data_IF_278504355824
#
_entry.id   IF_278504355824
#
_cell.length_a   1.000
_cell.length_b   1.000
_cell.length_c   1.000
_cell.angle_alpha   90.00
_cell.angle_beta   90.00
_cell.angle_gamma   90.00
#
_symmetry.space_group_name_H-M   'P 1'
#
loop_
_entity.id
_entity.type
_entity.pdbx_description
1 polymer ?
#
# COMPACT_ATOMS: atom_id res chain seq x y z
N UNK A 1 -13.77 8.61 -32.71
CA UNK A 1 -13.34 10.11 -31.86
C UNK A 1 -13.31 9.38 -30.40
N UNK A 2 -14.35 8.97 -29.92
CA UNK A 2 -14.82 8.69 -28.12
C UNK A 2 -14.21 7.42 -28.03
N UNK A 3 -14.03 6.21 -28.77
CA UNK A 3 -13.75 5.18 -28.50
C UNK A 3 -12.45 5.15 -28.32
N UNK A 4 -11.34 5.38 -29.21
CA UNK A 4 -10.04 6.00 -28.99
C UNK A 4 -9.52 6.18 -28.06
N UNK A 5 -10.25 7.67 -27.47
CA UNK A 5 -9.67 8.02 -26.54
C UNK A 5 -10.13 7.10 -25.05
N UNK A 6 -10.77 6.27 -24.83
CA UNK A 6 -11.27 5.43 -24.16
C UNK A 6 -10.09 4.08 -24.17
N UNK A 7 -9.63 3.84 -25.36
CA UNK A 7 -8.42 3.12 -25.21
C UNK A 7 -7.09 3.50 -24.89
N UNK A 8 -7.27 4.40 -25.17
CA UNK A 8 -5.51 5.18 -25.02
C UNK A 8 -6.15 5.77 -23.28
N UNK A 9 -6.95 5.52 -23.01
CA UNK A 9 -7.05 5.43 -21.25
C UNK A 9 -6.67 4.33 -20.80
N UNK A 10 -7.13 3.13 -20.74
CA UNK A 10 -6.88 2.31 -20.43
C UNK A 10 -5.81 1.71 -20.53
N UNK A 11 -5.06 1.68 -21.48
CA UNK A 11 -3.41 1.59 -21.82
C UNK A 11 -2.49 2.52 -20.94
N UNK A 12 -3.20 3.39 -20.98
CA UNK A 12 -2.22 4.46 -19.71
C UNK A 12 -2.78 3.64 -18.26
N UNK A 13 -3.31 3.58 -17.89
CA UNK A 13 -3.71 2.96 -16.28
C UNK A 13 -3.19 1.71 -16.39
N UNK A 14 -3.23 0.89 -17.20
CA UNK A 14 -2.41 -0.15 -17.82
C UNK A 14 -0.84 -0.08 -17.25
N UNK A 15 -0.60 1.00 -18.10
CA UNK A 15 0.83 1.54 -18.01
C UNK A 15 1.10 1.47 -16.59
N UNK A 16 0.41 2.33 -15.89
CA UNK A 16 0.42 2.87 -14.53
C UNK A 16 0.80 2.14 -13.31
N UNK A 17 -0.04 1.24 -13.80
CA UNK A 17 -0.58 -0.14 -12.69
C UNK A 17 0.96 -1.02 -13.01
N UNK A 18 1.54 -1.06 -14.27
CA UNK A 18 2.97 -1.83 -14.91
C UNK A 18 4.19 -0.84 -14.17
N UNK A 19 4.14 0.57 -14.39
CA UNK A 19 5.27 1.11 -13.47
C UNK A 19 5.14 1.13 -11.81
N UNK A 20 3.84 1.34 -11.16
CA UNK A 20 3.80 0.25 -9.72
C UNK A 20 4.62 -0.79 -9.52
N UNK A 21 4.00 -1.39 -10.18
CA UNK A 21 4.61 -2.91 -10.12
C UNK A 21 6.44 -2.96 -10.44
N UNK A 22 6.94 -2.71 -11.11
CA UNK A 22 8.17 -2.18 -11.96
C UNK A 22 8.69 -1.84 -10.63
N UNK A 23 8.50 -0.44 -9.85
CA UNK A 23 9.32 -0.16 -8.79
C UNK A 23 8.98 -0.56 -7.51
N UNK A 24 8.01 -1.39 -7.17
CA UNK A 24 7.89 -2.39 -5.90
C UNK A 24 8.63 -3.57 -6.53
N UNK A 25 8.75 -4.05 -7.76
CA UNK A 25 9.69 -5.33 -8.02
C UNK A 25 11.73 -4.20 -7.72
N UNK A 26 11.62 -2.72 -7.98
CA UNK A 26 12.84 -2.57 -8.07
C UNK A 26 13.41 -2.09 -6.86
N UNK A 27 12.69 -2.09 -6.26
CA UNK A 27 12.67 -1.92 -4.27
C UNK A 27 13.21 -3.16 -3.42
N UNK A 28 12.03 -4.10 -4.07
CA UNK A 28 12.15 -5.49 -3.62
C UNK A 28 14.02 -6.16 -3.87
N UNK A 29 13.85 -5.82 -5.50
CA UNK A 29 15.17 -6.39 -6.21
C UNK A 29 16.64 -5.21 -5.53
N UNK A 30 16.49 -4.16 -5.04
CA UNK A 30 17.47 -3.37 -4.70
C UNK A 30 17.93 -3.86 -2.90
N UNK A 31 16.83 -4.26 -2.52
CA UNK A 31 16.70 -4.72 -1.24
C UNK A 31 17.84 -6.64 -1.50
N UNK A 32 17.02 -7.15 -2.44
CA UNK A 32 17.19 -8.65 -2.87
C UNK A 32 18.98 -8.58 -2.74
N UNK A 33 19.23 -7.68 -3.96
CA UNK A 33 20.92 -8.18 -4.20
C UNK A 33 21.61 -7.01 -3.48
N UNK A 34 21.60 -6.56 -2.29
CA UNK A 34 22.31 -6.03 -1.38
C UNK A 34 22.21 -7.46 -0.63
N UNK A 35 21.36 -8.09 0.01
CA UNK A 35 21.24 -9.51 1.17
C UNK A 35 22.10 -10.81 0.22
N UNK A 36 22.24 -10.64 -0.93
CA UNK A 36 22.95 -11.81 -1.47
C UNK A 36 24.77 -11.80 -1.23
N UNK A 37 24.97 -10.62 -1.05
CA UNK A 37 26.42 -10.07 -1.06
C UNK A 37 26.58 -10.13 0.38
N UNK A 38 26.11 -10.67 1.26
CA UNK A 38 26.30 -10.54 2.64
C UNK A 38 26.25 -11.77 3.88
N UNK A 39 25.92 -12.52 3.00
CA UNK A 39 26.24 -14.20 3.50
C UNK A 39 27.56 -14.80 3.17
N UNK A 40 28.38 -14.03 3.98
CA UNK A 40 29.70 -14.78 4.52
C UNK A 40 30.05 -14.47 6.03
N UNK A 41 30.03 -15.82 6.41
CA UNK A 41 30.37 -15.90 7.68
C UNK A 41 31.02 -15.48 8.80
N UNK A 42 30.44 -15.00 9.37
CA UNK A 42 30.92 -14.16 10.74
C UNK A 42 31.05 -15.06 12.01
N UNK A 43 31.75 -16.13 11.89
CA UNK A 43 32.19 -16.37 13.38
C UNK A 43 33.42 -15.23 14.00
N UNK A 44 32.99 -14.54 14.81
CA UNK A 44 33.71 -13.61 15.74
C UNK A 44 33.15 -13.19 16.53
N UNK A 45 32.65 -13.39 17.90
CA UNK A 45 32.65 -12.72 19.33
C UNK A 45 33.85 -11.27 19.36
N UNK A 46 33.57 -10.40 19.37
CA UNK A 46 34.23 -9.31 19.96
C UNK A 46 34.38 -8.21 18.79
N UNK A 47 33.37 -7.34 18.74
CA UNK A 47 33.13 -5.54 18.81
C UNK A 47 31.75 -5.19 18.95
N UNK A 48 31.23 -5.09 19.58
CA UNK A 48 30.35 -4.25 20.23
C UNK A 48 30.66 -3.00 20.83
N UNK A 49 31.32 -1.96 20.04
CA UNK A 49 31.99 -1.03 20.12
C UNK A 49 32.58 -0.13 19.24
N UNK A 50 31.50 0.21 18.42
CA UNK A 50 31.54 1.34 17.45
C UNK A 50 30.52 1.75 16.73
N UNK A 51 29.29 1.85 17.69
CA UNK A 51 27.91 2.62 16.76
C UNK A 51 28.56 4.23 16.72
N UNK A 52 28.93 4.23 15.23
CA UNK A 52 29.16 5.74 14.60
C UNK A 52 27.90 6.49 14.28
N UNK A 53 28.23 7.50 14.70
CA UNK A 53 27.28 8.90 14.46
C UNK A 53 26.34 8.94 13.81
N UNK A 54 25.14 8.96 14.02
CA UNK A 54 24.34 9.21 13.33
C UNK A 54 23.83 10.30 12.39
N UNK A 55 23.48 10.43 11.45
CA UNK A 55 23.35 11.50 10.41
C UNK A 55 22.92 12.59 11.26
N UNK A 56 23.15 13.55 11.21
CA UNK A 56 22.76 15.02 11.66
C UNK A 56 21.72 15.45 11.52
N UNK A 57 20.95 15.06 10.62
CA UNK A 57 19.41 14.95 10.11
C UNK A 57 18.31 13.93 10.62
N UNK A 58 18.47 13.88 11.78
CA UNK A 58 17.59 12.72 12.43
C UNK A 58 16.26 13.61 12.84
N UNK A 59 15.55 13.47 12.24
CA UNK A 59 14.04 13.55 11.85
C UNK A 59 13.48 13.30 13.59
N UNK A 60 13.35 14.15 14.22
CA UNK A 60 12.32 13.96 15.77
C UNK A 60 10.76 14.18 15.43
N UNK A 61 10.73 12.95 15.98
CA UNK A 61 9.13 12.80 16.31
C UNK A 61 8.35 13.43 17.55
N UNK A 62 7.96 13.60 17.87
CA UNK A 62 7.11 14.23 19.41
C UNK A 62 5.94 13.71 19.66
N UNK A 63 5.73 12.51 20.81
CA UNK A 63 4.99 11.82 20.34
C UNK A 63 4.16 12.33 22.10
N UNK A 64 2.92 12.64 22.54
CA UNK A 64 2.72 12.79 23.80
C UNK A 64 3.90 13.25 24.56
N UNK A 65 4.70 14.63 24.02
CA UNK A 65 5.67 15.25 24.45
C UNK A 65 6.99 14.87 24.74
N UNK A 66 7.12 13.77 24.59
CA UNK A 66 8.15 12.86 24.15
C UNK A 66 8.92 12.97 22.80
N UNK A 67 10.22 12.95 22.97
CA UNK A 67 10.90 12.92 21.78
C UNK A 67 11.43 11.72 21.18
N UNK A 68 11.48 11.23 20.02
CA UNK A 68 11.45 9.98 19.51
C UNK A 68 12.68 10.25 18.20
N UNK A 69 13.74 9.31 18.09
CA UNK A 69 14.54 9.41 16.69
C UNK A 69 14.18 7.94 15.97
N UNK A 70 14.55 8.31 14.96
CA UNK A 70 14.87 6.53 14.17
C UNK A 70 15.71 6.26 14.62
N UNK A 71 16.45 4.81 14.61
CA UNK A 71 17.33 4.44 15.04
C UNK A 71 18.25 4.01 13.84
N UNK A 72 17.41 3.26 12.78
CA UNK A 72 17.68 3.61 11.44
C UNK A 72 17.21 4.38 10.45
N UNK A 73 18.35 4.09 9.31
CA UNK A 73 17.50 4.91 8.45
C UNK A 73 16.42 3.87 7.53
N UNK A 74 15.59 5.03 7.53
CA UNK A 74 13.98 4.00 6.83
C UNK A 74 14.01 5.09 5.48
N UNK A 75 12.95 4.51 4.78
CA UNK A 75 11.87 5.34 3.79
C UNK A 75 10.53 4.19 4.13
N UNK A 76 9.68 5.38 3.89
CA UNK A 76 8.41 5.09 3.87
C UNK A 76 7.26 5.47 2.48
N UNK A 77 6.61 4.68 2.61
CA UNK A 77 5.67 5.08 1.21
C UNK A 77 4.23 4.67 1.73
N UNK A 78 3.29 5.06 1.14
CA UNK A 78 1.66 5.53 1.61
C UNK A 78 0.94 4.55 0.60
N UNK A 79 0.50 3.05 0.65
CA UNK A 79 0.27 2.36 -0.47
C UNK A 79 -1.53 2.46 -0.15
N UNK A 80 -2.21 3.54 -1.40
CA UNK A 80 -3.45 3.54 -1.31
C UNK A 80 -4.45 2.76 -2.25
N UNK A 81 -5.33 1.77 -1.86
CA UNK A 81 -6.29 1.44 -2.17
C UNK A 81 -7.26 2.23 -2.77
N UNK A 82 -7.72 2.86 -3.54
CA UNK A 82 -9.32 3.38 -3.93
C UNK A 82 -10.40 2.67 -4.37
N UNK A 83 -11.56 3.44 -4.07
CA UNK A 83 -12.84 2.75 -4.73
C UNK A 83 -13.13 3.57 -5.50
N UNK A 84 -14.63 3.20 -6.33
CA UNK A 84 -15.12 4.44 -7.46
C UNK A 84 -16.19 4.89 -7.01
N UNK A 85 -15.98 5.46 -6.09
CA UNK A 85 -17.16 6.87 -5.29
C UNK A 85 -17.14 7.98 -5.73
N UNK A 86 -15.92 8.34 -6.55
CA UNK A 86 -15.58 10.00 -6.46
C UNK A 86 -15.84 10.19 -7.78
N UNK A 87 -15.60 11.38 -8.44
CA UNK A 87 -15.25 11.78 -9.59
C UNK A 87 -14.05 12.15 -9.91
N UNK A 88 -13.21 11.01 -9.79
CA UNK A 88 -11.88 11.68 -10.13
C UNK A 88 -10.94 11.83 -11.28
N UNK A 89 -12.07 12.12 -12.48
CA UNK A 89 -12.24 12.18 -13.94
C UNK A 89 -12.33 14.18 -14.05
N UNK A 90 -13.05 14.57 -12.87
CA UNK A 90 -13.40 16.26 -12.78
C UNK A 90 -12.12 17.07 -12.63
N UNK A 91 -11.94 17.91 -13.13
CA UNK A 91 -10.78 19.02 -12.60
C UNK A 91 -11.63 20.17 -11.58
N UNK A 92 -10.77 20.67 -10.74
CA UNK A 92 -11.13 22.17 -10.02
C UNK A 92 -12.73 21.78 -9.22
N UNK A 93 -13.50 22.30 -9.15
CA UNK A 93 -14.77 22.25 -8.42
C UNK A 93 -15.82 20.82 -9.12
N UNK A 94 -15.04 19.99 -10.11
CA UNK A 94 -15.97 18.80 -10.32
C UNK A 94 -15.56 17.60 -10.30
N UNK A 95 -14.23 18.14 -9.51
CA UNK A 95 -13.25 17.14 -8.93
C UNK A 95 -13.75 15.98 -7.71
N UNK A 96 -13.97 15.21 -7.65
CA UNK A 96 -14.38 14.54 -6.00
C UNK A 96 -13.47 13.20 -6.28
N UNK A 97 -12.24 13.48 -4.95
CA UNK A 97 -11.74 12.00 -4.65
C UNK A 97 -12.22 10.87 -4.18
N UNK A 98 -11.95 9.56 -4.59
CA UNK A 98 -12.85 8.34 -4.08
C UNK A 98 -12.16 8.27 -2.74
N UNK A 99 -13.23 7.17 -1.82
CA UNK A 99 -12.51 7.15 -0.38
C UNK A 99 -11.21 5.97 -0.24
N UNK A 100 -10.26 6.35 0.38
CA UNK A 100 -9.31 5.25 0.38
C UNK A 100 -9.50 3.99 1.38
N UNK A 101 -10.13 2.87 0.69
CA UNK A 101 -10.11 1.67 0.97
C UNK A 101 -9.34 0.84 1.80
N UNK A 102 -8.25 1.02 1.13
CA UNK A 102 -7.22 0.16 1.78
C UNK A 102 -5.60 1.53 2.05
N UNK A 103 -5.41 1.05 2.83
CA UNK A 103 -4.16 2.15 3.42
C UNK A 103 -2.96 1.31 4.12
N UNK A 104 -2.02 1.23 3.64
CA UNK A 104 -0.66 0.47 3.79
C UNK A 104 0.45 1.21 3.94
N UNK A 105 1.08 1.33 5.09
CA UNK A 105 2.55 1.98 5.08
C UNK A 105 3.21 0.93 5.35
N UNK A 106 4.14 1.29 3.46
CA UNK A 106 4.97 0.34 3.64
C UNK A 106 6.85 0.54 4.51
N UNK A 107 7.37 0.37 5.35
CA UNK A 107 8.50 1.07 6.49
C UNK A 107 9.63 0.17 5.52
N UNK A 108 10.48 0.48 4.96
CA UNK A 108 11.71 -0.14 4.51
C UNK A 108 13.43 0.66 5.43
N UNK A 109 13.62 -0.59 5.97
CA UNK A 109 14.93 -0.48 6.72
C UNK A 109 15.70 -0.63 6.05
N UNK A 110 16.67 0.59 5.52
CA UNK A 110 17.86 0.04 4.76
C UNK A 110 19.14 0.17 5.27
N UNK A 111 19.18 -0.05 6.61
CA UNK A 111 19.88 -0.91 7.52
C UNK A 111 20.38 -2.18 7.66
N UNK A 112 18.96 -2.69 8.23
CA UNK A 112 18.54 -3.89 8.58
C UNK A 112 18.58 -4.98 6.80
N UNK A 113 18.25 -4.13 6.23
CA UNK A 113 17.48 -4.60 4.48
C UNK A 113 16.19 -5.17 5.00
N UNK A 114 15.77 -4.73 5.76
CA UNK A 114 14.07 -5.16 6.24
C UNK A 114 13.08 -4.60 5.47
N UNK A 115 11.64 -4.45 5.79
CA UNK A 115 10.04 -4.28 5.51
C UNK A 115 9.55 -4.51 6.18
N UNK A 116 8.57 -3.53 7.04
CA UNK A 116 7.31 -3.73 7.53
C UNK A 116 6.27 -3.13 6.84
N UNK A 117 5.07 -3.85 6.97
CA UNK A 117 3.51 -3.06 6.42
C UNK A 117 3.30 -2.91 7.53
N UNK A 118 2.46 -1.77 7.94
CA UNK A 118 1.46 -1.26 8.78
C UNK A 118 0.09 -1.04 7.89
N UNK A 119 -0.79 -1.55 8.59
CA UNK A 119 -2.08 -1.38 7.64
C UNK A 119 -3.04 -0.54 8.56
N UNK A 120 -3.30 0.42 8.44
CA UNK A 120 -4.21 1.65 8.85
C UNK A 120 -6.09 1.14 8.60
N UNK A 121 -6.37 0.94 9.86
CA UNK A 121 -8.26 0.57 9.14
C UNK A 121 -8.39 2.14 8.85
N UNK A 122 -8.83 2.32 7.77
CA UNK A 122 -10.13 3.20 6.99
C UNK A 122 -10.81 3.99 7.71
N UNK A 123 -11.39 3.17 8.99
CA UNK A 123 -12.54 3.81 9.54
C UNK A 123 -12.27 4.69 10.77
N UNK A 124 -10.28 4.57 11.06
CA UNK A 124 -10.05 5.12 12.28
C UNK A 124 -10.35 6.84 11.88
N UNK A 125 -11.06 7.80 13.22
CA UNK A 125 -11.47 8.74 13.63
C UNK A 125 -9.52 9.33 13.46
N UNK A 126 -9.76 10.51 13.07
CA UNK A 126 -8.94 11.66 12.89
C UNK A 126 -8.90 12.78 12.61
N UNK A 127 -8.26 14.27 12.66
CA UNK A 127 -8.19 15.05 12.04
C UNK A 127 -8.14 15.41 10.79
N UNK A 128 -9.14 15.23 10.14
CA UNK A 128 -8.75 15.49 7.83
C UNK A 128 -8.96 16.94 7.98
N UNK A 129 -7.96 17.37 7.20
CA UNK A 129 -7.93 18.75 6.73
C UNK A 129 -9.02 18.22 5.24
N UNK A 130 -10.04 19.51 5.29
CA UNK A 130 -11.09 19.76 3.85
C UNK A 130 -10.17 20.90 3.08
N UNK A 131 -10.20 20.45 1.69
CA UNK A 131 -9.32 21.00 0.67
C UNK A 131 -10.12 22.20 -0.54
N UNK A 132 -9.98 23.23 -0.42
CA UNK A 132 -10.64 24.18 -1.29
C UNK A 132 -9.85 23.77 -3.22
N UNK A 133 -11.02 24.11 -3.46
CA UNK A 133 -10.04 23.72 -5.61
C UNK A 133 -8.63 24.40 -5.67
N UNK A 134 -8.56 25.16 -4.82
CA UNK A 134 -7.26 25.64 -4.66
C UNK A 134 -6.12 24.97 -3.74
N UNK A 135 -6.48 23.98 -3.14
CA UNK A 135 -5.86 23.29 -2.89
C UNK A 135 -5.31 23.81 -0.88
N UNK A 136 -5.58 24.73 -1.04
CA UNK A 136 -5.62 25.18 0.64
C UNK A 136 -6.56 24.56 1.40
N UNK A 137 -6.51 24.67 2.82
CA UNK A 137 -7.43 24.04 3.85
C UNK A 137 -8.04 25.04 4.58
N UNK A 138 -9.70 24.65 3.92
CA UNK A 138 -10.62 26.11 4.87
C UNK A 138 -11.07 25.66 6.14
N UNK A 139 -10.79 24.41 6.68
CA UNK A 139 -11.58 23.36 7.85
C UNK A 139 -10.61 21.96 8.12
N UNK A 140 -10.87 21.64 9.24
CA UNK A 140 -10.44 20.40 9.32
C UNK A 140 -11.76 19.68 10.46
N UNK A 141 -12.18 18.82 10.45
CA UNK A 141 -12.79 18.20 11.02
C UNK A 141 -12.72 16.39 11.46
N UNK A 142 -12.72 15.89 12.76
CA UNK A 142 -12.46 14.63 13.24
C UNK A 142 -13.43 12.96 11.87
N UNK A 143 -12.70 12.99 11.64
CA UNK A 143 -13.34 12.11 10.22
C UNK A 143 -12.72 10.68 10.28
N UNK A 144 -13.41 9.74 9.70
CA UNK A 144 -12.77 8.59 9.15
C UNK A 144 -11.45 8.70 8.04
N UNK A 145 -10.48 8.58 8.30
CA UNK A 145 -9.29 8.41 7.76
C UNK A 145 -9.90 8.05 5.99
N UNK A 146 -10.30 7.33 5.51
CA UNK A 146 -10.58 7.06 4.30
C UNK A 146 -11.01 8.43 3.86
N UNK A 147 -11.76 9.19 4.74
CA UNK A 147 -12.20 10.69 3.77
C UNK A 147 -11.26 11.73 3.67
N UNK A 148 -10.48 11.77 4.51
CA UNK A 148 -8.84 12.29 3.79
C UNK A 148 -8.80 12.32 2.06
N UNK A 149 -9.09 11.54 1.32
CA UNK A 149 -8.71 11.38 0.26
C UNK A 149 -9.99 11.84 -0.70
N UNK A 150 -10.86 12.00 0.16
CA UNK A 150 -12.12 12.68 -0.75
C UNK A 150 -11.39 14.14 -0.91
N UNK A 151 -10.86 15.04 -0.50
CA UNK A 151 -10.35 16.47 -0.39
C UNK A 151 -9.53 16.19 -0.98
N UNK A 152 -9.20 17.43 -2.57
CA UNK A 152 -8.57 17.61 -3.21
C UNK A 152 -8.91 18.31 -4.20
N UNK A 153 -7.93 18.69 -5.24
CA UNK A 153 -8.53 19.23 -6.24
C UNK A 153 -7.59 18.59 -7.31
N UNK A 154 -7.61 17.92 -7.41
CA UNK A 154 -6.78 16.29 -8.18
C UNK A 154 -6.40 15.48 -7.16
N UNK A 155 -6.23 14.03 -8.10
CA UNK A 155 -5.45 13.33 -8.01
C UNK A 155 -4.56 13.38 -7.31
N UNK A 156 -3.59 14.17 -7.32
CA UNK A 156 -2.55 14.14 -6.66
C UNK A 156 -2.88 15.12 -4.90
N UNK A 157 -3.51 16.31 -5.32
CA UNK A 157 -4.00 16.61 -3.86
C UNK A 157 -4.56 16.02 -3.04
N UNK A 158 -5.38 14.81 -3.47
CA UNK A 158 -6.09 13.77 -2.87
C UNK A 158 -4.87 13.20 -1.99
N UNK A 159 -4.31 12.56 -3.02
CA UNK A 159 -3.32 11.47 -2.29
C UNK A 159 -2.48 11.98 -1.17
N UNK A 160 -2.12 13.65 -1.73
CA UNK A 160 -1.51 14.41 -0.60
C UNK A 160 -2.03 14.82 1.00
N UNK A 161 -3.56 14.88 0.35
CA UNK A 161 -4.16 14.92 2.09
C UNK A 161 -4.12 14.05 2.45
N UNK A 162 -4.12 12.58 1.61
CA UNK A 162 -4.30 11.58 2.96
C UNK A 162 -3.14 11.52 3.67
N UNK A 163 -1.67 11.71 2.71
CA UNK A 163 -0.34 10.76 3.09
C UNK A 163 -0.07 12.13 4.37
N UNK A 164 -0.66 13.70 4.13
CA UNK A 164 -0.44 14.23 5.35
C UNK A 164 -1.62 14.32 6.78
N UNK A 165 -2.35 13.54 6.49
CA UNK A 165 -3.52 12.92 7.47
C UNK A 165 -2.89 11.74 8.27
N UNK A 166 -2.19 10.71 7.58
CA UNK A 166 -1.39 9.68 7.98
C UNK A 166 -0.08 9.70 9.04
N UNK A 167 0.47 11.37 8.14
CA UNK A 167 1.43 11.66 8.98
C UNK A 167 1.08 12.09 10.36
N UNK A 168 0.12 12.64 9.83
CA UNK A 168 -0.01 13.45 11.58
C UNK A 168 -1.17 12.38 12.58
N UNK A 169 -1.52 11.84 12.06
CA UNK A 169 -2.13 10.60 12.84
C UNK A 169 -0.76 9.51 13.57
N UNK A 170 0.19 9.32 12.93
CA UNK A 170 1.68 8.75 13.37
C UNK A 170 2.24 9.47 13.99
N UNK A 171 1.89 11.00 14.23
CA UNK A 171 2.93 11.54 15.38
C UNK A 171 3.69 12.55 14.32
N UNK A 172 3.64 12.58 13.38
CA UNK A 172 4.38 13.89 12.39
C UNK A 172 5.23 12.76 11.67
N UNK A 173 5.17 11.61 11.45
CA UNK A 173 6.33 10.47 11.25
C UNK A 173 6.51 10.77 9.23
N UNK A 174 7.98 11.17 8.50
CA UNK A 174 7.60 11.71 7.50
C UNK A 174 7.46 10.49 6.69
N UNK A 175 6.32 10.58 5.61
CA UNK A 175 6.42 9.81 4.25
C UNK A 175 7.01 10.22 3.14
N UNK A 176 7.57 9.27 2.24
CA UNK A 176 8.18 9.85 1.86
C UNK A 176 7.87 9.87 0.19
N UNK A 177 6.86 9.13 0.12
CA UNK A 177 5.53 9.06 -0.81
C UNK A 177 4.67 8.62 -0.95
N UNK A 178 3.78 7.91 -2.26
CA UNK A 178 2.58 7.28 -1.97
C UNK A 178 2.09 6.41 -3.39
N UNK A 179 1.62 5.56 -3.33
CA UNK A 179 1.01 5.10 -4.41
C UNK A 179 -0.01 4.47 -4.63
N UNK A 180 -1.16 4.68 -5.29
CA UNK A 180 -2.72 4.54 -5.49
C UNK A 180 -3.32 3.92 -6.57
N UNK A 181 -4.05 2.95 -5.98
CA UNK A 181 -4.84 2.11 -7.10
C UNK A 181 -6.04 1.90 -6.86
N UNK A 182 -6.74 2.34 -7.93
CA UNK A 182 -8.31 1.73 -7.90
C UNK A 182 -8.42 0.44 -7.49
N UNK A 183 -9.44 0.35 -6.58
CA UNK A 183 -9.53 -1.44 -6.33
C UNK A 183 -9.61 -2.48 -7.38
N UNK A 184 -10.23 -1.76 -8.43
CA UNK A 184 -10.53 -2.83 -9.61
C UNK A 184 -8.90 -3.19 -10.19
N UNK A 185 -8.36 -2.78 -10.02
CA UNK A 185 -6.76 -2.94 -10.52
C UNK A 185 -5.99 -4.16 -9.42
N UNK A 186 -7.22 -4.74 -8.77
CA UNK A 186 -6.50 -5.47 -8.36
C UNK A 186 -6.75 -7.07 -8.75
N UNK A 187 -7.35 -7.30 -9.49
CA UNK A 187 -7.27 -8.61 -10.89
C UNK A 187 -6.06 -8.44 -11.68
N UNK A 188 -5.66 -7.03 -12.10
CA UNK A 188 -4.20 -7.12 -12.83
C UNK A 188 -3.16 -7.25 -11.79
N UNK A 189 -2.83 -6.98 -10.25
CA UNK A 189 -2.03 -7.57 -9.75
C UNK A 189 -1.79 -8.73 -9.47
N UNK A 190 -3.35 -9.38 -9.39
CA UNK A 190 -3.14 -10.91 -8.76
C UNK A 190 -2.51 -11.27 -10.31
N UNK A 191 -3.06 -10.96 -11.84
CA UNK A 191 -2.36 -11.63 -13.19
C UNK A 191 -0.89 -11.41 -13.37
N UNK A 192 -0.62 -10.26 -12.86
CA UNK A 192 1.08 -9.94 -13.07
C UNK A 192 1.85 -10.77 -12.50
N UNK A 193 1.08 -12.10 -11.71
CA UNK A 193 2.18 -12.75 -10.69
C UNK A 193 1.79 -13.74 -11.10
N UNK A 194 0.51 -14.15 -12.12
CA UNK A 194 0.35 -15.50 -12.96
C UNK A 194 -0.29 -16.18 -11.49
N UNK A 195 -1.30 -15.40 -10.79
CA UNK A 195 -2.26 -15.69 -9.69
C UNK A 195 -1.27 -15.59 -8.43
N UNK A 196 -2.22 -15.48 -7.32
CA UNK A 196 -1.93 -15.29 -5.82
C UNK A 196 -2.40 -16.77 -5.51
N UNK A 197 -1.60 -17.68 -4.41
CA UNK A 197 -2.37 -18.66 -3.61
C UNK A 197 -2.47 -18.50 -2.34
N UNK A 198 -3.75 -18.67 -2.10
CA UNK A 198 -4.04 -18.36 -0.83
C UNK A 198 -4.75 -19.21 -0.07
N UNK A 199 -5.20 -19.54 1.41
CA UNK A 199 -5.83 -19.93 2.03
C UNK A 199 -6.72 -19.72 2.91
N UNK A 200 -7.98 -19.48 1.77
CA UNK A 200 -9.40 -18.67 2.85
C UNK A 200 -9.70 -19.43 4.00
N UNK A 201 -9.58 -18.38 5.25
CA UNK A 201 -9.99 -17.98 6.55
C UNK A 201 -11.72 -17.73 6.70
N UNK A 202 -12.42 -17.31 5.39
CA UNK A 202 -13.56 -16.90 5.73
C UNK A 202 -14.48 -18.00 4.51
N UNK A 203 -15.36 -18.34 4.99
CA UNK A 203 -16.45 -18.61 3.84
C UNK A 203 -17.53 -17.05 3.21
N UNK A 204 -17.22 -17.74 1.36
CA UNK A 204 -17.21 -17.07 0.77
C UNK A 204 -17.83 -17.15 -0.45
N UNK A 205 -18.51 -18.08 0.10
CA UNK A 205 -19.32 -19.22 -1.02
C UNK A 205 -20.50 -18.71 -1.72
N UNK A 206 -20.96 -17.54 -0.94
CA UNK A 206 -21.93 -16.64 -1.59
C UNK A 206 -21.91 -15.82 -2.61
N UNK A 207 -20.57 -16.00 -2.57
CA UNK A 207 -19.45 -14.83 -4.17
C UNK A 207 -19.33 -15.60 -4.92
N UNK A 208 -18.42 -16.86 -4.59
CA UNK A 208 -17.71 -17.87 -5.69
C UNK A 208 -17.91 -19.02 -4.94
N UNK A 209 -18.68 -20.03 -5.57
CA UNK A 209 -18.65 -21.31 -4.90
C UNK A 209 -17.52 -22.15 -4.88
N UNK A 210 -16.16 -22.07 -5.16
CA UNK A 210 -15.16 -22.20 -5.05
C UNK A 210 -14.34 -21.49 -3.94
N UNK A 211 -14.57 -20.47 -3.61
CA UNK A 211 -14.19 -19.95 -2.06
C UNK A 211 -14.58 -20.18 -0.97
N UNK A 212 -14.32 -21.38 -0.72
CA UNK A 212 -14.92 -22.10 0.74
C UNK A 212 -13.71 -21.94 1.85
N UNK A 213 -14.47 -21.79 3.28
CA UNK A 213 -13.61 -21.93 4.45
C UNK A 213 -12.67 -22.61 4.92
N UNK A 214 -10.73 -22.54 4.38
CA UNK A 214 -10.01 -23.19 4.65
C UNK A 214 -9.59 -24.18 3.22
N UNK A 215 -10.27 -23.69 2.01
CA UNK A 215 -9.35 -23.77 0.99
C UNK A 215 -8.58 -23.30 0.17
N UNK A 216 -7.77 -24.26 -0.16
CA UNK A 216 -6.43 -23.02 -0.55
C UNK A 216 -6.77 -23.19 -2.34
N UNK A 217 -6.40 -22.08 -2.90
CA UNK A 217 -6.77 -21.83 -3.77
C UNK A 217 -5.84 -20.51 -4.83
N UNK A 218 -5.43 -20.86 -6.21
CA UNK A 218 -4.72 -19.87 -6.83
C UNK A 218 -5.46 -18.92 -7.22
N UNK A 219 -5.62 -17.54 -7.02
CA UNK A 219 -6.95 -16.74 -7.05
C UNK A 219 -7.11 -16.92 -8.75
N UNK A 220 -8.40 -16.48 -9.08
CA UNK A 220 -8.45 -16.03 -10.03
C UNK A 220 -8.04 -14.42 -10.18
N UNK A 221 -8.58 -13.53 -11.24
CA UNK A 221 -8.64 -12.29 -11.36
C UNK A 221 -9.48 -11.96 -10.64
N UNK A 222 -11.00 -11.88 -10.88
CA UNK A 222 -11.83 -11.65 -9.74
C UNK A 222 -12.02 -12.31 -8.67
N UNK A 223 -11.38 -13.92 -8.70
CA UNK A 223 -11.51 -13.67 -6.34
C UNK A 223 -10.33 -12.91 -6.06
N UNK A 224 -9.65 -12.82 -6.84
CA UNK A 224 -8.52 -11.70 -5.93
C UNK A 224 -9.32 -10.26 -5.65
N UNK A 225 -10.17 -10.05 -6.49
CA UNK A 225 -11.11 -8.98 -6.41
C UNK A 225 -12.20 -9.15 -5.49
N UNK A 226 -12.65 -10.30 -5.65
CA UNK A 226 -13.74 -10.24 -4.78
C UNK A 226 -13.17 -10.91 -2.95
N UNK A 227 -11.55 -11.26 -2.94
CA UNK A 227 -11.63 -11.23 -1.41
C UNK A 227 -11.06 -9.62 -0.88
N UNK A 228 -10.53 -8.89 -1.67
CA UNK A 228 -10.08 -7.89 -1.19
C UNK A 228 -11.19 -6.70 -1.19
N UNK A 229 -12.26 -7.14 -1.75
CA UNK A 229 -13.09 -5.76 -1.59
C UNK A 229 -14.18 -6.35 -0.88
N UNK A 230 -15.18 -7.44 -0.78
CA UNK A 230 -16.40 -7.59 -0.69
C UNK A 230 -16.21 -7.45 1.45
N UNK A 231 -17.42 -6.95 1.14
CA UNK A 231 -17.63 -6.67 2.75
C UNK A 231 -18.98 -7.35 2.95
N UNK A 232 -20.32 -7.33 2.27
CA UNK A 232 -21.48 -7.75 2.41
C UNK A 232 -21.81 -8.65 2.60
N UNK A 233 -21.15 -9.55 1.66
CA UNK A 233 -21.41 -11.01 1.52
C UNK A 233 -21.29 -12.10 2.81
N UNK A 234 -20.74 -11.28 4.00
CA UNK A 234 -20.16 -11.58 5.19
C UNK A 234 -21.16 -11.68 6.29
N UNK A 235 -20.79 -12.79 7.07
CA UNK A 235 -22.06 -12.45 8.32
C UNK A 235 -21.08 -11.32 9.41
N UNK A 236 -20.02 -11.01 9.13
CA UNK A 236 -19.41 -9.97 9.64
C UNK A 236 -18.97 -8.90 8.64
N UNK A 237 -19.42 -7.71 8.92
CA UNK A 237 -19.47 -6.84 7.36
C UNK A 237 -18.43 -5.84 7.52
N UNK A 238 -17.48 -6.01 9.39
CA UNK A 238 -16.54 -5.25 9.91
C UNK A 238 -15.68 -5.13 9.10
N UNK A 239 -15.16 -4.32 8.84
CA UNK A 239 -14.05 -3.68 8.06
C UNK A 239 -12.70 -4.68 8.59
N UNK A 240 -12.33 -4.80 10.21
CA UNK A 240 -11.42 -5.76 10.39
C UNK A 240 -11.12 -7.18 9.61
N UNK A 241 -12.58 -7.56 9.52
CA UNK A 241 -12.29 -9.15 8.68
C UNK A 241 -11.89 -8.56 6.64
N UNK A 242 -12.55 -7.43 6.65
CA UNK A 242 -11.89 -7.04 4.80
C UNK A 242 -10.30 -6.88 5.08
N UNK A 243 -9.96 -6.42 6.33
CA UNK A 243 -8.11 -5.49 6.73
C UNK A 243 -7.17 -7.07 6.44
N UNK A 244 -8.21 -7.99 7.06
CA UNK A 244 -7.13 -9.11 7.40
C UNK A 244 -6.99 -10.12 6.26
N UNK A 245 -8.49 -10.26 5.14
CA UNK A 245 -8.38 -10.93 3.81
C UNK A 245 -7.06 -9.75 2.97
N UNK A 246 -7.19 -8.59 3.25
CA UNK A 246 -5.96 -7.55 2.30
C UNK A 246 -4.57 -7.98 2.83
N UNK A 247 -4.53 -8.58 4.34
CA UNK A 247 -3.53 -8.58 4.65
C UNK A 247 -2.82 -10.31 4.35
N UNK A 248 -3.83 -11.20 3.96
CA UNK A 248 -3.22 -12.65 3.38
C UNK A 248 -2.94 -11.97 2.16
N UNK A 249 -3.89 -11.29 1.13
CA UNK A 249 -3.58 -11.65 -0.18
C UNK A 249 -2.15 -10.86 -0.55
N UNK A 250 -1.67 -9.67 0.35
CA UNK A 250 -0.87 -8.93 0.31
C UNK A 250 0.77 -9.91 0.05
N UNK A 251 0.23 -10.40 1.35
CA UNK A 251 1.45 -11.38 2.05
C UNK A 251 1.63 -12.25 1.12
N UNK A 252 0.76 -12.82 -0.14
CA UNK A 252 1.33 -13.65 -0.67
C UNK A 252 1.37 -13.35 -1.87
N UNK A 253 1.15 -12.44 -2.12
CA UNK A 253 1.56 -11.52 -3.58
C UNK A 253 3.08 -11.27 -3.32
N UNK A 254 3.83 -10.84 -2.31
CA UNK A 254 4.89 -10.22 -2.28
C UNK A 254 5.89 -11.46 -2.02
N UNK A 255 5.13 -12.52 -1.32
CA UNK A 255 6.05 -13.57 -1.79
C UNK A 255 5.85 -14.09 -2.94
N UNK A 256 4.79 -14.44 -3.70
CA UNK A 256 5.28 -15.03 -5.25
C UNK A 256 5.93 -14.14 -6.42
N UNK A 257 6.09 -12.43 -5.71
CA UNK A 257 7.05 -11.60 -5.94
C UNK A 257 8.76 -12.52 -6.10
N UNK A 258 8.84 -12.28 -5.13
CA UNK A 258 9.86 -12.74 -4.01
C UNK A 258 10.40 -14.17 -5.02
N UNK A 259 9.64 -15.11 -5.45
CA UNK A 259 9.89 -16.06 -5.66
C UNK A 259 9.72 -16.12 -6.99
N UNK A 260 9.05 -15.55 -8.01
CA UNK A 260 9.59 -15.01 -9.42
C UNK A 260 10.96 -14.58 -9.50
N UNK A 261 11.61 -13.83 -8.86
CA UNK A 261 12.47 -13.02 -8.41
C UNK A 261 13.74 -13.89 -8.64
N UNK A 262 13.94 -15.20 -7.48
CA UNK A 262 14.77 -16.27 -7.15
C UNK A 262 15.04 -16.78 -8.94
N UNK A 263 13.60 -16.84 -9.19
CA UNK A 263 13.68 -17.88 -10.63
C UNK A 263 14.07 -17.14 -12.00
N UNK A 264 14.09 -15.68 -11.82
CA UNK A 264 14.86 -15.65 -13.00
C UNK A 264 16.33 -15.02 -12.65
N UNK A 265 17.06 -15.17 -11.32
CA UNK A 265 18.29 -14.89 -11.18
C UNK A 265 18.94 -15.88 -11.37
N UNK A 266 18.57 -17.43 -11.09
CA UNK A 266 18.86 -18.84 -11.53
C UNK A 266 18.63 -19.27 -12.70
N UNK A 267 17.57 -18.19 -13.92
CA UNK A 267 18.12 -18.62 -15.38
C UNK A 267 19.11 -17.66 -16.00
N UNK A 268 19.71 -17.01 -14.97
CA UNK A 268 21.07 -16.25 -15.83
C UNK A 268 22.14 -16.74 -15.37
N UNK A 269 22.42 -17.60 -14.92
CA UNK A 269 23.88 -18.53 -14.57
C UNK A 269 23.09 -19.47 -15.11
#
# INVERSE_FOLDING_TARGET
>A
MHTQKKTIRAIMEIATGILAIIVIYFVIRHVSMRYSHNVTSVTDTAEVEKRTEFPEESINIILNGIQYKFLHKVKTYLFLGTDASGNEEGVGDDYQGAMADVLMLVVIDETDQSYGILQLNRDTITDVPMLQADGSAYASADMQLCTAHWYGKDKAASCGNTLNTVSELLGGIPIDGYYALQMQAMGLLNHSVGGVTVTLEDDMTELDPQMKKGATLTLTDHQAELLIQSRYAMKDDRNTERMRRQQIFMRAFLKKIKEKNAEDINATI
#
